data_IF_963592750278
#
_entry.id   IF_963592750278
#
_cell.length_a   1.000
_cell.length_b   1.000
_cell.length_c   1.000
_cell.angle_alpha   90.00
_cell.angle_beta   90.00
_cell.angle_gamma   90.00
#
_symmetry.space_group_name_H-M   'P 1'
#
loop_
_entity.id
_entity.type
_entity.pdbx_description
1 polymer ?
#
# COMPACT_ATOMS: atom_id res chain seq x y z
N UNK A 1 29.49 16.03 39.14
CA UNK A 1 28.49 15.22 38.74
C UNK A 1 27.48 15.91 38.15
N UNK A 2 27.18 17.42 38.35
CA UNK A 2 25.84 17.71 37.42
C UNK A 2 26.39 17.98 35.90
N UNK A 3 27.77 18.11 36.18
CA UNK A 3 27.98 18.41 34.55
C UNK A 3 27.98 17.30 33.59
N UNK A 4 27.96 16.00 34.09
CA UNK A 4 27.97 14.46 32.98
C UNK A 4 26.35 14.60 32.80
N UNK A 5 25.37 14.80 33.65
CA UNK A 5 23.95 14.48 33.46
C UNK A 5 23.49 16.16 31.99
N UNK A 6 24.38 16.76 32.17
CA UNK A 6 24.12 17.98 30.98
C UNK A 6 24.52 17.32 29.61
N UNK A 7 25.34 16.38 29.77
CA UNK A 7 26.24 15.56 28.03
C UNK A 7 25.41 14.39 28.12
N UNK A 8 24.85 14.00 28.66
CA UNK A 8 23.44 12.48 28.44
C UNK A 8 22.02 13.43 27.84
N UNK A 9 21.78 14.98 28.43
CA UNK A 9 20.54 15.06 27.79
C UNK A 9 21.01 15.70 26.39
N UNK A 10 22.14 16.16 26.26
CA UNK A 10 22.33 16.65 24.63
C UNK A 10 22.40 15.71 23.69
N UNK A 11 23.16 14.70 24.35
CA UNK A 11 23.11 13.43 23.46
C UNK A 11 21.34 12.69 22.92
N UNK A 12 20.48 12.89 23.77
CA UNK A 12 18.75 12.33 23.53
C UNK A 12 18.28 13.57 22.38
N UNK A 13 19.11 14.78 22.04
CA UNK A 13 18.38 15.68 21.31
C UNK A 13 18.69 15.03 19.47
N UNK A 14 19.84 14.36 19.33
CA UNK A 14 20.22 14.36 18.09
C UNK A 14 19.26 12.53 17.43
N UNK A 15 18.68 12.52 18.19
CA UNK A 15 17.38 11.29 17.66
C UNK A 15 16.66 12.61 16.72
N UNK A 16 17.01 12.88 15.47
CA UNK A 16 16.25 13.18 14.50
C UNK A 16 15.56 12.00 13.89
N UNK A 17 13.93 12.01 14.27
CA UNK A 17 13.58 11.06 13.88
C UNK A 17 13.04 11.56 12.08
N UNK A 18 13.46 10.82 11.48
CA UNK A 18 13.47 11.06 9.80
C UNK A 18 12.51 10.56 9.70
N UNK A 19 11.51 11.84 9.23
CA UNK A 19 9.75 11.06 9.09
C UNK A 19 9.66 11.04 7.65
N UNK A 20 8.85 9.69 7.56
CA UNK A 20 8.92 8.96 6.71
C UNK A 20 9.05 9.38 5.22
N UNK A 21 7.91 10.74 5.25
CA UNK A 21 8.18 11.59 4.19
C UNK A 21 9.36 11.83 3.63
N UNK A 22 10.23 11.93 4.71
CA UNK A 22 11.80 11.93 4.06
C UNK A 22 12.43 10.80 3.34
N UNK A 23 11.86 9.27 3.39
CA UNK A 23 12.54 8.34 2.85
C UNK A 23 11.63 8.64 1.45
N UNK A 24 10.73 9.28 1.27
CA UNK A 24 9.66 8.98 0.26
C UNK A 24 10.00 9.77 -1.07
N UNK A 25 10.98 11.41 -0.40
CA UNK A 25 12.11 12.07 -1.44
C UNK A 25 12.80 11.19 -1.85
N UNK A 26 13.49 10.15 -1.61
CA UNK A 26 14.32 10.02 -2.12
C UNK A 26 14.36 9.05 -2.98
N UNK A 27 12.94 8.49 -3.44
CA UNK A 27 12.60 7.51 -4.84
C UNK A 27 11.69 7.86 -5.90
N UNK A 28 10.79 9.09 -5.52
CA UNK A 28 10.31 9.76 -6.19
C UNK A 28 10.26 10.08 -7.52
N UNK A 29 11.31 10.09 -8.09
CA UNK A 29 11.98 10.42 -9.37
C UNK A 29 12.51 8.97 -10.15
N UNK A 30 12.40 8.05 -9.81
CA UNK A 30 12.93 6.78 -10.01
C UNK A 30 11.53 5.97 -10.43
N UNK A 31 11.94 6.28 -12.15
CA UNK A 31 10.94 5.36 -12.79
C UNK A 31 10.55 4.15 -12.76
N UNK A 32 9.05 3.96 -13.12
CA UNK A 32 8.27 2.35 -12.74
C UNK A 32 9.23 1.17 -13.12
N UNK A 33 9.47 0.33 -12.22
CA UNK A 33 10.23 -1.27 -12.74
C UNK A 33 12.05 -0.83 -12.42
N UNK A 34 12.30 0.54 -12.00
CA UNK A 34 13.66 0.73 -11.94
C UNK A 34 14.08 0.29 -10.35
N UNK A 35 14.60 -1.00 -10.51
CA UNK A 35 15.15 -1.53 -9.11
C UNK A 35 15.98 -0.77 -8.10
N UNK A 36 17.08 0.37 -8.94
CA UNK A 36 17.47 1.39 -7.94
C UNK A 36 17.17 1.75 -6.55
N UNK A 37 15.83 2.13 -7.17
CA UNK A 37 15.22 2.39 -6.16
C UNK A 37 15.09 1.61 -4.75
N UNK A 38 15.36 0.73 -4.88
CA UNK A 38 15.29 -0.02 -3.54
C UNK A 38 16.33 0.12 -2.53
N UNK A 39 17.61 0.57 -3.03
CA UNK A 39 18.20 1.24 -2.22
C UNK A 39 18.21 2.81 -1.40
N UNK A 40 16.68 3.12 -1.50
CA UNK A 40 16.35 3.92 -0.49
C UNK A 40 14.96 3.00 -0.22
N UNK A 41 14.44 2.70 -0.69
CA UNK A 41 12.99 2.19 -0.44
C UNK A 41 13.40 1.23 0.70
N UNK A 42 14.07 0.48 1.01
CA UNK A 42 14.36 -0.81 1.66
C UNK A 42 14.63 -0.49 3.32
N UNK A 43 15.61 1.11 3.53
CA UNK A 43 15.82 1.49 4.27
C UNK A 43 14.92 1.77 5.38
N UNK A 44 13.36 2.59 4.31
CA UNK A 44 12.41 2.75 4.60
C UNK A 44 11.31 1.69 5.23
N UNK A 45 11.26 0.59 4.20
CA UNK A 45 10.60 -1.03 5.02
C UNK A 45 11.35 -1.39 6.39
N UNK A 46 12.58 -1.01 6.36
CA UNK A 46 13.09 -1.80 7.54
C UNK A 46 12.99 -0.62 8.44
N UNK A 47 12.82 0.47 8.60
CA UNK A 47 12.82 1.83 9.68
C UNK A 47 11.00 0.98 9.83
N UNK A 48 10.09 0.94 9.44
CA UNK A 48 8.48 0.62 9.60
C UNK A 48 8.43 -0.55 9.89
N UNK A 49 9.38 -1.45 9.78
CA UNK A 49 9.71 -3.31 10.45
C UNK A 49 9.85 -2.97 11.99
N UNK A 50 10.96 -2.12 12.58
CA UNK A 50 11.61 -1.70 13.64
C UNK A 50 10.38 -0.96 14.42
N UNK A 51 10.22 0.11 13.96
CA UNK A 51 8.87 0.79 14.60
C UNK A 51 7.84 0.05 14.54
N UNK A 52 7.37 -1.11 14.30
CA UNK A 52 6.03 -1.72 14.20
C UNK A 52 5.03 -0.74 13.78
N UNK A 53 5.52 -0.09 12.62
CA UNK A 53 4.48 1.46 12.03
C UNK A 53 3.87 0.48 10.87
N UNK A 54 2.71 -0.26 10.98
CA UNK A 54 2.57 -1.17 10.09
C UNK A 54 1.47 0.10 8.95
N UNK A 55 0.90 0.98 9.25
CA UNK A 55 0.30 2.00 8.22
C UNK A 55 1.90 2.11 7.29
N UNK A 56 3.11 2.78 7.84
CA UNK A 56 3.84 3.03 7.09
C UNK A 56 4.69 2.01 6.54
N UNK A 57 4.70 0.83 6.88
CA UNK A 57 5.07 -0.41 6.33
C UNK A 57 4.22 -0.82 5.14
N UNK A 58 3.15 -0.96 5.09
CA UNK A 58 1.95 -0.85 4.32
C UNK A 58 2.11 -0.20 2.71
N UNK A 59 2.54 1.36 2.94
CA UNK A 59 2.78 2.44 2.17
C UNK A 59 4.33 1.62 1.36
N UNK A 60 5.26 1.61 2.23
CA UNK A 60 6.52 1.44 1.16
C UNK A 60 6.16 0.15 0.69
N UNK A 61 5.50 -0.73 1.30
CA UNK A 61 5.39 -2.27 0.08
C UNK A 61 4.67 -1.58 -0.92
N UNK A 62 3.65 -0.89 -0.97
CA UNK A 62 2.50 -0.72 -2.02
C UNK A 62 3.39 0.19 -2.92
N UNK A 63 4.63 1.40 -2.38
CA UNK A 63 5.99 1.84 -3.10
C UNK A 63 6.46 0.64 -3.74
N UNK A 64 6.92 -0.54 -3.18
CA UNK A 64 7.93 -1.38 -4.02
C UNK A 64 7.30 -1.62 -5.33
N UNK A 65 5.96 -2.01 -4.94
CA UNK A 65 5.46 -2.45 -6.36
C UNK A 65 5.79 -1.75 -7.78
N UNK A 66 5.76 -0.18 -7.53
CA UNK A 66 6.45 0.55 -9.08
C UNK A 66 7.64 -0.09 -8.90
N UNK A 67 8.42 -0.38 -8.18
CA UNK A 67 9.86 -0.49 -8.72
C UNK A 67 10.42 -2.17 -8.89
N UNK A 68 9.32 -2.89 -8.62
CA UNK A 68 9.67 -4.36 -8.51
C UNK A 68 9.01 -5.03 -9.85
N UNK A 69 9.72 -5.32 -10.77
CA UNK A 69 9.02 -6.37 -12.06
C UNK A 69 8.35 -7.20 -11.71
N UNK A 70 9.72 -7.81 -11.14
CA UNK A 70 9.38 -9.77 -11.12
C UNK A 70 7.95 -9.74 -9.86
N UNK A 71 8.17 -9.03 -8.57
CA UNK A 71 7.76 -9.28 -7.88
C UNK A 71 6.23 -8.60 -7.32
N UNK A 72 5.57 -7.83 -8.05
CA UNK A 72 4.80 -7.07 -7.94
C UNK A 72 3.50 -7.87 -6.98
N UNK A 73 3.08 -8.94 -7.10
CA UNK A 73 2.21 -9.66 -6.86
C UNK A 73 2.53 -10.14 -5.07
N UNK A 74 4.15 -10.14 -4.77
CA UNK A 74 4.72 -10.55 -3.29
C UNK A 74 4.99 -9.08 -2.48
N UNK A 75 5.24 -7.94 -3.11
CA UNK A 75 4.68 -6.54 -2.46
C UNK A 75 2.99 -6.36 -2.35
N UNK A 76 2.18 -6.79 -3.00
CA UNK A 76 0.99 -6.34 -2.88
C UNK A 76 0.17 -7.86 -1.73
N UNK A 77 0.83 -8.48 -1.52
CA UNK A 77 0.71 -9.83 -0.65
C UNK A 77 0.99 -8.76 1.10
N UNK A 78 2.49 -8.15 0.79
CA UNK A 78 2.61 -7.64 1.81
C UNK A 78 1.88 -6.84 2.23
N UNK A 79 1.54 -5.88 1.13
CA UNK A 79 0.65 -4.59 2.06
C UNK A 79 -0.36 -5.17 2.86
N UNK A 80 -1.23 -6.41 1.93
CA UNK A 80 -2.49 -6.66 2.88
C UNK A 80 -1.80 -7.44 4.41
N UNK A 81 -0.97 -7.98 4.31
CA UNK A 81 -0.62 -8.54 5.42
C UNK A 81 -0.18 -7.29 6.61
N UNK A 82 0.55 -6.38 5.92
CA UNK A 82 0.93 -5.30 6.85
C UNK A 82 -0.30 -4.44 7.54
N UNK A 83 -1.64 -4.11 6.04
CA UNK A 83 -2.57 -3.33 6.53
C UNK A 83 -3.38 -4.08 7.75
N UNK A 84 -3.51 -5.49 7.53
CA UNK A 84 -4.32 -6.47 8.36
C UNK A 84 -3.57 -6.19 9.90
N UNK A 85 -2.34 -5.84 10.28
CA UNK A 85 -2.03 -5.04 11.59
C UNK A 85 -2.24 -4.48 12.44
N UNK A 86 -2.82 -2.93 11.18
CA UNK A 86 -3.62 -1.76 11.72
C UNK A 86 -4.96 -1.94 12.74
N UNK A 87 -5.96 -2.62 11.77
CA UNK A 87 -7.13 -2.65 12.28
C UNK A 87 -7.83 -2.09 11.36
N UNK A 88 -6.91 -1.17 10.31
CA UNK A 88 -7.88 -0.18 9.48
C UNK A 88 -8.78 -0.90 8.66
N UNK A 89 -10.04 -0.91 8.53
CA UNK A 89 -10.28 -1.53 7.59
C UNK A 89 -10.33 -0.63 6.09
N UNK A 90 -10.28 0.76 5.96
CA UNK A 90 -10.28 1.33 4.99
C UNK A 90 -8.68 0.52 3.89
N UNK A 91 -7.88 1.00 4.82
CA UNK A 91 -6.47 0.26 4.14
C UNK A 91 -6.20 -1.09 4.14
N UNK A 92 -7.27 -1.72 4.92
CA UNK A 92 -7.01 -3.15 4.53
C UNK A 92 -7.87 -3.34 2.81
N UNK A 93 -9.23 -2.67 2.57
CA UNK A 93 -9.67 -2.68 1.58
C UNK A 93 -8.98 -2.09 0.82
N UNK A 94 -8.23 -0.86 0.70
CA UNK A 94 -7.55 0.03 -0.62
C UNK A 94 -6.49 -1.07 -1.08
N UNK A 95 -5.64 -1.98 0.15
CA UNK A 95 -4.70 -2.93 -0.26
C UNK A 95 -5.61 -4.34 -1.40
N UNK A 96 -6.42 -5.05 -0.78
CA UNK A 96 -7.46 -6.01 -1.65
C UNK A 96 -7.33 -5.09 -3.49
N UNK A 97 -7.60 -3.85 -3.33
CA UNK A 97 -7.88 -3.26 -4.41
C UNK A 97 -6.81 -2.78 -5.08
N UNK A 98 -5.51 -2.60 -4.59
CA UNK A 98 -4.27 -2.97 -5.19
C UNK A 98 -4.23 -3.78 -5.72
N UNK A 99 -3.89 -5.06 -4.75
CA UNK A 99 -4.09 -6.69 -5.59
C UNK A 99 -4.50 -6.78 -6.83
N UNK A 100 -6.00 -6.39 -6.43
CA UNK A 100 -6.43 -6.48 -7.86
C UNK A 100 -5.97 -5.78 -9.17
N UNK A 101 -5.60 -4.68 -8.91
CA UNK A 101 -4.86 -3.78 -10.03
C UNK A 101 -3.98 -4.19 -10.34
N UNK A 102 -3.01 -4.72 -9.55
CA UNK A 102 -1.60 -6.14 -10.69
C UNK A 102 -2.06 -7.03 -10.97
N UNK A 103 -3.10 -7.91 -10.42
CA UNK A 103 -3.95 -9.08 -11.41
C UNK A 103 -4.16 -8.37 -12.92
N UNK A 104 -5.01 -7.34 -12.33
CA UNK A 104 -5.75 -6.74 -13.88
C UNK A 104 -4.40 -6.22 -14.69
N UNK A 105 -3.40 -5.01 -14.41
CA UNK A 105 -3.03 -4.36 -15.38
C UNK A 105 -1.33 -5.54 -15.71
N UNK A 106 -1.10 -5.70 -14.85
CA UNK A 106 0.39 -6.86 -14.95
C UNK A 106 0.25 -8.19 -15.34
N UNK A 107 -0.75 -9.17 -15.11
CA UNK A 107 -1.11 -10.50 -15.26
C UNK A 107 -1.93 -10.75 -15.70
N UNK A 108 -2.79 -9.72 -16.24
CA UNK A 108 -4.44 -9.65 -17.23
C UNK A 108 -4.75 -11.25 -16.36
N UNK A 109 -5.50 -10.69 -15.04
CA UNK A 109 -6.21 -12.01 -14.36
C UNK A 109 -7.06 -11.79 -14.39
N UNK A 110 -8.41 -11.37 -15.04
CA UNK A 110 -9.36 -10.49 -14.75
C UNK A 110 -10.17 -11.32 -13.37
N UNK A 111 -10.11 -12.75 -13.43
CA UNK A 111 -11.20 -13.33 -12.56
C UNK A 111 -10.42 -13.28 -11.28
N UNK A 112 -9.38 -13.10 -10.72
CA UNK A 112 -8.82 -12.37 -10.12
C UNK A 112 -8.64 -11.38 -9.00
N UNK A 113 -8.87 -10.76 -10.60
CA UNK A 113 -8.57 -8.86 -10.34
C UNK A 113 -10.14 -8.65 -9.51
N UNK A 114 -11.17 -9.51 -10.07
CA UNK A 114 -12.54 -9.40 -9.82
C UNK A 114 -12.54 -10.02 -8.31
N UNK A 115 -12.17 -10.93 -8.44
CA UNK A 115 -12.36 -11.81 -6.41
C UNK A 115 -11.64 -11.01 -5.66
N UNK A 116 -10.54 -9.64 -5.87
CA UNK A 116 -9.66 -8.78 -4.71
C UNK A 116 -10.56 -7.59 -4.85
N UNK A 117 -11.44 -7.16 -6.05
CA UNK A 117 -12.05 -6.43 -5.78
C UNK A 117 -13.38 -6.73 -5.18
N UNK A 118 -13.79 -7.38 -5.19
CA UNK A 118 -15.07 -8.15 -4.46
C UNK A 118 -14.40 -8.44 -2.67
N UNK A 119 -13.53 -8.75 -2.04
CA UNK A 119 -13.24 -8.20 -1.30
C UNK A 119 -13.00 -7.13 -0.64
N UNK A 120 -11.98 -6.70 -1.42
CA UNK A 120 -12.19 -4.96 -1.11
C UNK A 120 -13.28 -4.23 -0.63
N UNK A 121 -14.39 -4.72 -1.43
CA UNK A 121 -15.74 -4.12 -1.01
C UNK A 121 -16.37 -4.51 -0.01
N UNK A 122 -16.14 -5.77 0.54
CA UNK A 122 -16.52 -6.18 1.77
C UNK A 122 -16.05 -5.16 2.96
N UNK A 123 -15.04 -4.47 2.80
CA UNK A 123 -14.23 -3.79 3.60
C UNK A 123 -14.84 -2.42 3.54
N UNK A 124 -15.05 -1.93 2.26
CA UNK A 124 -15.27 -0.40 1.86
C UNK A 124 -16.62 -0.21 1.70
N UNK A 125 -17.69 -1.09 2.01
CA UNK A 125 -19.43 -1.21 1.43
C UNK A 125 -19.71 -0.11 1.93
N UNK A 126 -18.94 0.12 3.69
CA UNK A 126 -19.68 1.05 4.89
C UNK A 126 -18.92 2.26 5.33
N UNK A 127 -17.51 2.33 4.31
CA UNK A 127 -16.28 3.60 4.62
C UNK A 127 -16.99 4.45 3.94
N UNK A 128 -16.37 5.58 5.44
CA UNK A 128 -16.81 7.40 5.01
C UNK A 128 -15.86 7.90 4.03
N UNK A 129 -14.62 7.46 3.16
CA UNK A 129 -14.17 7.68 2.01
C UNK A 129 -15.10 7.26 1.18
N UNK A 130 -15.31 8.10 0.93
CA UNK A 130 -16.69 8.12 -0.92
C UNK A 130 -15.44 8.04 -1.77
N UNK A 131 -13.99 8.92 -1.98
CA UNK A 131 -13.49 8.24 -3.15
C UNK A 131 -12.97 7.13 -2.77
N UNK A 132 -12.88 6.06 -2.12
CA UNK A 132 -11.97 4.85 -2.10
C UNK A 132 -13.22 3.93 -2.60
N UNK A 133 -14.73 4.24 -1.95
CA UNK A 133 -16.11 3.43 -2.21
C UNK A 133 -16.16 3.44 -4.12
N UNK A 134 -16.20 4.75 -4.41
CA UNK A 134 -16.59 4.76 -5.84
C UNK A 134 -15.47 4.54 -6.65
N UNK A 135 -14.61 4.20 -6.27
CA UNK A 135 -12.62 4.08 -6.86
C UNK A 135 -12.96 2.08 -6.78
N UNK A 136 -13.83 1.84 -5.68
CA UNK A 136 -13.70 0.42 -6.19
C UNK A 136 -14.18 -0.21 -6.64
N UNK A 137 -15.78 0.22 -6.64
CA UNK A 137 -17.12 -0.09 -7.34
C UNK A 137 -16.62 0.27 -9.57
N UNK A 138 -16.23 1.45 -9.06
CA UNK A 138 -15.82 1.86 -10.62
C UNK A 138 -14.81 0.32 -11.18
N UNK A 139 -13.94 -0.12 -10.57
CA UNK A 139 -13.00 -1.03 -10.55
C UNK A 139 -13.71 -2.42 -10.88
N UNK A 140 -14.80 -2.92 -10.06
CA UNK A 140 -15.70 -3.57 -10.17
C UNK A 140 -16.14 -3.88 -11.71
N UNK A 141 -16.97 -2.51 -11.91
CA UNK A 141 -17.74 -2.62 -13.01
C UNK A 141 -16.88 -2.72 -14.19
N UNK A 142 -15.52 -1.93 -14.24
CA UNK A 142 -14.48 -2.48 -15.62
C UNK A 142 -14.25 -3.77 -15.44
N UNK A 143 -13.60 -4.72 -14.67
CA UNK A 143 -13.69 -5.94 -14.66
C UNK A 143 -15.04 -7.06 -15.07
N UNK A 144 -16.36 -6.43 -14.79
CA UNK A 144 -17.60 -7.54 -14.71
C UNK A 144 -17.75 -7.13 -16.24
N UNK A 145 -17.54 -5.82 -16.76
CA UNK A 145 -17.72 -5.46 -18.34
C UNK A 145 -16.78 -6.00 -19.52
N UNK A 146 -15.49 -5.93 -18.72
CA UNK A 146 -14.29 -7.03 -19.10
C UNK A 146 -14.71 -8.84 -19.71
N UNK A 147 -15.52 -8.59 -18.36
CA UNK A 147 -15.28 -10.29 -18.33
C UNK A 147 -17.03 -11.04 -18.91
N UNK A 148 -17.65 -9.85 -19.46
CA UNK A 148 -18.92 -9.96 -20.32
C UNK A 148 -20.33 -10.08 -19.34
N UNK A 149 -20.13 -9.77 -18.19
CA UNK A 149 -21.26 -10.06 -16.64
C UNK A 149 -22.12 -8.89 -16.69
N UNK A 150 -22.45 -7.99 -18.01
CA UNK A 150 -23.43 -7.13 -18.44
C UNK A 150 -24.86 -6.81 -17.79
N UNK A 151 -25.47 -7.93 -17.32
CA UNK A 151 -26.65 -8.17 -16.34
C UNK A 151 -26.44 -7.66 -15.09
N UNK A 152 -25.23 -7.94 -14.60
CA UNK A 152 -24.92 -7.97 -13.45
C UNK A 152 -24.59 -6.20 -12.90
N UNK A 153 -23.61 -6.06 -14.18
CA UNK A 153 -23.16 -4.92 -13.57
C UNK A 153 -24.23 -3.57 -13.59
N UNK A 154 -25.44 -3.52 -14.00
CA UNK A 154 -26.40 -2.64 -14.30
C UNK A 154 -27.32 -2.31 -12.67
N UNK A 155 -26.83 -3.29 -11.86
CA UNK A 155 -27.34 -3.01 -10.33
C UNK A 155 -26.39 -2.66 -9.40
N UNK A 156 -25.50 -2.04 -9.83
CA UNK A 156 -23.89 -1.65 -9.20
C UNK A 156 -23.89 -0.09 -9.47
N UNK A 157 -24.74 0.26 -10.70
CA UNK A 157 -24.77 1.61 -10.62
C UNK A 157 -25.81 2.17 -10.62
#
# INVERSE_FOLDING_TARGET
>A
MWKILLVLVFYCIRLNSQEFSDYRMRYDNFEENDIRAFNFLNPYIQKAKQEKNYRELAQAYKDAISFSPNHKLYYADSIIWAASKTGDKDLLGASYLTKGTVFYFNHKKFKLALDEYLKAWNYLENTKDEYLYYKNLYHIGVVKSYLGYHEETLDIF
#
